data_IF_328497045088
#
_entry.id   IF_328497045088
#
_cell.length_a   1.000
_cell.length_b   1.000
_cell.length_c   1.000
_cell.angle_alpha   90.00
_cell.angle_beta   90.00
_cell.angle_gamma   90.00
#
_symmetry.space_group_name_H-M   'P 1'
#
loop_
_entity.id
_entity.type
_entity.pdbx_description
1 polymer ?
#
# COMPACT_ATOMS: atom_id res chain seq x y z
N UNK A 1 -3.17 21.56 35.34
CA UNK A 1 -1.95 21.39 34.03
C UNK A 1 -2.73 20.56 33.14
N UNK A 2 -4.04 19.89 33.20
CA UNK A 2 -4.32 18.91 32.57
C UNK A 2 -5.09 19.85 30.97
N UNK A 3 -5.38 20.57 30.75
CA UNK A 3 -6.27 21.33 29.51
C UNK A 3 -5.78 21.70 28.28
N UNK A 4 -4.35 22.15 28.51
CA UNK A 4 -4.10 22.95 27.07
C UNK A 4 -3.28 21.53 26.65
N UNK A 5 -3.08 20.18 27.18
CA UNK A 5 -2.74 18.93 26.53
C UNK A 5 -3.84 18.70 24.92
N UNK A 6 -5.32 18.32 25.81
CA UNK A 6 -6.21 17.90 25.57
C UNK A 6 -6.30 18.66 24.36
N UNK A 7 -6.39 20.26 24.29
CA UNK A 7 -6.57 21.30 22.99
C UNK A 7 -5.89 20.45 22.00
N UNK A 8 -4.03 20.29 22.27
CA UNK A 8 -2.80 20.53 21.20
C UNK A 8 -3.17 19.49 20.59
N UNK A 9 -3.81 17.94 21.44
CA UNK A 9 -4.04 16.61 20.70
C UNK A 9 -5.16 16.91 20.18
N UNK A 10 -6.26 17.24 20.19
CA UNK A 10 -7.52 17.70 19.02
C UNK A 10 -6.90 18.35 17.43
N UNK A 11 -6.24 19.55 17.72
CA UNK A 11 -5.86 20.53 17.00
C UNK A 11 -4.85 20.10 15.84
N UNK A 12 -3.94 18.51 16.29
CA UNK A 12 -2.74 17.82 15.94
C UNK A 12 -3.69 16.60 15.43
N UNK A 13 -4.48 16.29 15.57
CA UNK A 13 -5.38 14.55 14.94
C UNK A 13 -6.08 15.44 13.88
N UNK A 14 -7.06 16.58 14.08
CA UNK A 14 -7.76 17.58 12.85
C UNK A 14 -7.16 17.74 12.06
N UNK A 15 -5.95 18.99 12.12
CA UNK A 15 -5.03 18.96 11.37
C UNK A 15 -4.18 17.77 10.16
N UNK A 16 -4.14 16.56 10.94
CA UNK A 16 -3.33 15.35 10.31
C UNK A 16 -4.68 14.96 9.21
N UNK A 17 -5.96 14.50 9.54
CA UNK A 17 -7.15 14.36 9.10
C UNK A 17 -7.16 15.02 7.84
N UNK A 18 -6.76 16.53 8.07
CA UNK A 18 -7.48 17.52 6.83
C UNK A 18 -6.41 17.73 6.26
N UNK A 19 -5.18 17.18 6.12
CA UNK A 19 -3.73 17.07 5.41
C UNK A 19 -4.02 15.83 4.77
N UNK A 20 -4.55 14.88 5.36
CA UNK A 20 -4.77 13.34 5.02
C UNK A 20 -5.50 13.32 3.62
N UNK A 21 -7.05 14.14 3.60
CA UNK A 21 -8.24 14.55 2.72
C UNK A 21 -7.95 15.15 1.69
N UNK A 22 -7.11 16.33 1.70
CA UNK A 22 -6.22 16.86 0.65
C UNK A 22 -5.06 16.34 -0.20
N UNK A 23 -4.41 15.52 0.21
CA UNK A 23 -4.13 14.57 -0.01
C UNK A 23 -4.41 13.79 -1.00
N UNK A 24 -5.28 12.97 -0.51
CA UNK A 24 -6.84 11.82 -1.03
C UNK A 24 -7.43 12.33 -2.49
N UNK A 25 -7.83 13.88 -1.80
CA UNK A 25 -8.72 14.49 -3.20
C UNK A 25 -7.79 15.31 -4.31
N UNK A 26 -6.44 14.88 -3.78
CA UNK A 26 -4.89 15.41 -5.23
C UNK A 26 -5.30 13.69 -5.43
N UNK A 27 -5.24 12.69 -5.04
CA UNK A 27 -4.82 11.81 -5.72
C UNK A 27 -5.94 10.88 -6.35
N UNK A 28 -7.29 11.17 -6.14
CA UNK A 28 -8.65 11.19 -6.77
C UNK A 28 -8.47 11.75 -8.23
N UNK A 29 -8.09 13.00 -8.38
CA UNK A 29 -8.63 13.82 -9.02
C UNK A 29 -6.86 13.12 -10.37
N UNK A 30 -5.78 12.37 -9.80
CA UNK A 30 -4.74 12.18 -10.23
C UNK A 30 -4.99 10.23 -11.03
N UNK A 31 -6.21 10.02 -10.32
CA UNK A 31 -7.02 8.53 -10.97
C UNK A 31 -7.44 8.67 -12.14
N UNK A 32 -8.15 10.16 -12.25
CA UNK A 32 -8.80 10.05 -13.49
C UNK A 32 -7.92 10.46 -15.09
N UNK A 33 -6.61 10.63 -14.41
CA UNK A 33 -5.61 11.32 -15.42
C UNK A 33 -4.55 10.23 -15.79
N UNK A 34 -4.76 9.24 -16.50
CA UNK A 34 -3.91 7.50 -17.58
C UNK A 34 -2.83 6.85 -16.35
N UNK A 35 -2.64 6.09 -16.56
CA UNK A 35 -1.62 4.91 -16.34
C UNK A 35 -0.46 5.53 -16.16
N UNK A 36 0.20 6.91 -16.24
CA UNK A 36 1.46 7.50 -16.24
C UNK A 36 1.84 7.60 -14.69
N UNK A 37 0.98 7.74 -13.59
CA UNK A 37 1.46 8.31 -12.15
C UNK A 37 1.71 6.96 -11.56
N UNK A 38 1.98 6.01 -11.74
CA UNK A 38 2.37 5.56 -10.34
C UNK A 38 3.49 5.61 -9.17
N UNK A 39 4.63 6.23 -9.83
CA UNK A 39 5.32 7.13 -8.88
C UNK A 39 4.88 8.46 -8.13
N UNK A 40 4.21 9.27 -8.89
CA UNK A 40 3.43 10.13 -8.42
C UNK A 40 2.46 9.56 -6.92
N UNK A 41 1.40 8.82 -7.70
CA UNK A 41 0.81 7.47 -6.70
C UNK A 41 1.34 7.56 -4.88
N UNK A 42 2.61 6.61 -5.54
CA UNK A 42 3.11 5.68 -4.70
C UNK A 42 3.90 6.64 -3.63
N UNK A 43 4.34 7.89 -4.09
CA UNK A 43 4.64 9.30 -3.03
C UNK A 43 3.45 9.82 -2.51
N UNK A 44 2.57 9.73 -2.52
CA UNK A 44 1.26 10.45 -2.27
C UNK A 44 0.45 9.37 -1.18
N UNK A 45 0.95 8.42 -1.37
CA UNK A 45 0.58 7.35 -0.73
C UNK A 45 1.46 6.82 0.75
N UNK A 46 2.70 6.92 0.57
CA UNK A 46 3.47 6.92 1.46
C UNK A 46 3.39 8.15 2.27
N UNK A 47 3.07 9.24 2.04
CA UNK A 47 2.89 11.20 2.67
C UNK A 47 1.24 10.23 3.57
N UNK A 48 0.77 9.93 2.80
CA UNK A 48 -0.77 10.07 3.65
C UNK A 48 -0.62 9.17 4.70
N UNK A 49 -0.06 7.66 4.67
CA UNK A 49 0.45 6.85 5.48
C UNK A 49 1.30 7.40 6.82
N UNK A 50 2.23 8.32 6.61
CA UNK A 50 2.98 8.65 7.53
C UNK A 50 2.01 9.70 8.50
N UNK A 51 1.16 10.87 7.50
CA UNK A 51 0.33 11.72 8.39
C UNK A 51 -0.82 10.77 9.43
N UNK A 52 -1.31 9.60 8.64
CA UNK A 52 -2.18 9.12 9.41
C UNK A 52 -1.73 7.87 10.44
N UNK A 53 -0.45 7.83 10.06
CA UNK A 53 0.08 6.89 11.34
C UNK A 53 0.34 8.22 12.77
N UNK A 54 1.40 8.97 12.22
CA UNK A 54 0.66 10.11 13.26
C UNK A 54 -0.54 10.33 13.99
N UNK A 55 -1.50 10.61 12.96
CA UNK A 55 -3.03 10.47 14.13
C UNK A 55 -3.73 9.47 14.63
N UNK A 56 -3.30 8.20 14.63
CA UNK A 56 -3.47 7.04 14.97
C UNK A 56 -2.52 6.33 16.27
N UNK A 57 -1.54 7.34 16.73
CA UNK A 57 -0.53 7.53 17.70
C UNK A 57 -1.41 8.61 19.05
N UNK A 58 -1.80 9.64 18.52
CA UNK A 58 -2.65 10.81 19.02
C UNK A 58 -4.11 10.31 19.81
N UNK A 59 -5.05 9.24 18.52
CA UNK A 59 -5.76 8.62 19.34
C UNK A 59 -5.66 7.29 18.47
N UNK A 60 -5.17 6.48 19.26
CA UNK A 60 -5.56 5.05 18.88
C UNK A 60 -6.56 4.10 18.85
N UNK A 61 -7.52 4.36 19.62
CA UNK A 61 -8.94 3.39 19.34
C UNK A 61 -9.70 4.53 18.47
N UNK A 62 -9.40 5.42 17.68
CA UNK A 62 -10.25 5.90 16.65
C UNK A 62 -10.35 5.28 15.27
N UNK A 63 -11.81 4.40 15.44
CA UNK A 63 -12.07 3.81 14.51
C UNK A 63 -11.84 4.28 13.14
N UNK A 64 -12.05 5.99 12.74
CA UNK A 64 -11.55 6.45 11.34
C UNK A 64 -10.74 6.86 11.31
N UNK A 65 -9.30 6.68 12.40
CA UNK A 65 -8.21 7.20 11.67
C UNK A 65 -7.85 5.70 11.46
N UNK A 66 -7.76 4.77 12.47
CA UNK A 66 -7.42 2.85 11.60
C UNK A 66 -8.17 2.55 10.60
N UNK A 67 -9.59 3.14 10.47
CA UNK A 67 -9.81 2.93 9.04
C UNK A 67 -9.60 2.88 7.60
N UNK A 68 -8.39 4.50 8.02
CA UNK A 68 -8.34 5.29 7.02
C UNK A 68 -7.08 5.14 6.80
N UNK A 69 -6.33 4.51 7.90
CA UNK A 69 -4.73 3.90 7.60
C UNK A 69 -4.59 2.89 6.71
N UNK A 70 -5.34 2.21 7.15
CA UNK A 70 -6.03 0.54 6.76
C UNK A 70 -6.36 0.47 5.27
N UNK A 71 -6.76 1.57 4.88
CA UNK A 71 -7.24 1.81 3.38
C UNK A 71 -6.31 2.47 2.72
N UNK A 72 -5.20 3.36 3.23
CA UNK A 72 -4.30 3.86 2.33
C UNK A 72 -3.27 2.71 2.74
N UNK A 73 -2.52 1.47 3.60
CA UNK A 73 -2.25 0.77 2.94
C UNK A 73 -2.74 -0.44 2.33
N UNK A 74 -3.98 -0.77 2.11
CA UNK A 74 -4.30 -1.56 1.18
C UNK A 74 -4.54 -1.32 -0.30
N UNK A 75 -4.59 0.11 -0.71
CA UNK A 75 -4.75 0.71 -1.94
C UNK A 75 -3.17 1.02 -2.47
N UNK A 76 -2.57 0.91 -1.61
CA UNK A 76 -0.89 1.48 -1.72
C UNK A 76 -0.18 -0.27 -1.84
N UNK A 77 -0.40 -1.21 -1.55
CA UNK A 77 -0.49 -2.69 -1.69
C UNK A 77 -1.04 -3.21 -2.98
N UNK A 78 -2.06 -2.76 -3.19
CA UNK A 78 -2.70 -2.63 -4.48
C UNK A 78 -2.33 -2.04 -5.96
N UNK A 79 -1.21 -1.12 -5.90
CA UNK A 79 -0.66 -0.37 -6.52
C UNK A 79 0.81 -0.52 -7.09
N UNK A 80 1.67 -1.42 -5.63
CA UNK A 80 2.86 -2.17 -5.91
C UNK A 80 2.55 -3.82 -6.46
N UNK A 81 1.25 -4.47 -5.82
CA UNK A 81 0.66 -5.39 -6.76
C UNK A 81 0.78 -5.51 -8.51
N UNK A 82 0.01 -4.43 -8.66
CA UNK A 82 0.38 -3.76 -9.99
C UNK A 82 1.38 -3.86 -10.65
N UNK A 83 2.10 -2.80 -10.05
CA UNK A 83 3.29 -2.56 -10.93
C UNK A 83 4.38 -3.81 -10.85
N UNK A 84 4.26 -4.69 -9.69
CA UNK A 84 5.31 -6.17 -9.66
C UNK A 84 4.80 -6.83 -10.69
N UNK A 85 3.18 -6.95 -11.05
CA UNK A 85 2.92 -7.96 -12.54
C UNK A 85 3.29 -6.97 -13.56
N UNK A 86 3.41 -5.92 -13.84
CA UNK A 86 3.81 -4.91 -14.99
C UNK A 86 5.13 -5.41 -15.37
N UNK A 87 6.18 -5.21 -14.26
CA UNK A 87 7.70 -5.77 -14.09
C UNK A 87 7.87 -6.93 -14.53
N UNK A 88 6.52 -7.96 -13.95
CA UNK A 88 7.05 -9.57 -14.41
C UNK A 88 6.84 -9.79 -15.95
N UNK A 89 5.79 -8.77 -16.55
CA UNK A 89 5.45 -8.68 -17.64
C UNK A 89 6.46 -8.54 -18.60
N UNK A 90 7.39 -7.55 -18.16
CA UNK A 90 8.63 -6.74 -18.66
C UNK A 90 9.29 -7.99 -19.28
N UNK A 91 10.22 -8.54 -17.87
CA UNK A 91 10.87 -9.36 -17.89
C UNK A 91 10.38 -10.59 -18.79
N UNK A 92 9.45 -11.00 -19.03
CA UNK A 92 9.14 -12.29 -19.82
C UNK A 92 9.18 -11.91 -21.13
N UNK A 93 8.78 -10.57 -21.66
CA UNK A 93 8.55 -9.92 -23.41
C UNK A 93 9.98 -9.85 -23.06
N UNK A 94 10.56 -9.23 -22.86
CA UNK A 94 12.71 -9.42 -23.40
C UNK A 94 13.03 -10.36 -23.08
N UNK A 95 12.51 -11.69 -22.48
CA UNK A 95 13.14 -13.20 -22.44
C UNK A 95 13.25 -13.54 -23.81
N UNK A 96 11.86 -12.89 -24.48
CA UNK A 96 11.56 -13.65 -26.39
C UNK A 96 12.57 -12.90 -27.18
N UNK A 97 12.94 -12.01 -26.38
CA UNK A 97 13.85 -10.53 -27.57
C UNK A 97 15.12 -10.71 -27.26
N UNK A 98 16.02 -11.52 -27.84
CA UNK A 98 17.74 -11.44 -27.81
C UNK A 98 18.18 -10.18 -27.92
N UNK A 99 18.60 -9.79 -26.98
CA UNK A 99 20.24 -8.64 -27.65
C UNK A 99 20.34 -7.90 -26.19
N UNK A 100 21.57 -8.40 -25.72
CA UNK A 100 22.93 -7.71 -25.47
C UNK A 100 22.83 -6.95 -23.89
N UNK A 101 21.68 -7.86 -22.89
CA UNK A 101 21.50 -6.34 -21.90
C UNK A 101 21.72 -7.50 -20.25
N UNK A 102 22.36 -8.23 -19.92
CA UNK A 102 22.55 -8.74 -18.83
C UNK A 102 22.63 -7.76 -17.54
N UNK A 103 22.63 -6.59 -17.97
CA UNK A 103 22.47 -5.96 -16.44
C UNK A 103 21.25 -5.03 -15.99
N UNK A 104 20.29 -4.90 -17.36
CA UNK A 104 19.20 -4.23 -17.07
C UNK A 104 18.12 -5.06 -16.91
N UNK A 105 18.45 -6.60 -17.08
CA UNK A 105 17.57 -7.43 -16.69
C UNK A 105 17.25 -7.86 -15.22
N UNK A 106 18.47 -7.79 -14.68
CA UNK A 106 19.01 -8.10 -13.32
C UNK A 106 18.50 -6.52 -12.14
N UNK A 107 18.82 -5.39 -12.92
CA UNK A 107 18.09 -4.17 -12.38
C UNK A 107 16.57 -4.04 -12.09
N UNK A 108 15.99 -4.71 -13.35
CA UNK A 108 14.22 -5.20 -13.46
C UNK A 108 14.21 -6.00 -12.06
N UNK A 109 14.55 -7.19 -11.98
CA UNK A 109 14.73 -7.80 -11.37
C UNK A 109 14.78 -7.87 -9.79
N UNK A 110 15.71 -6.75 -9.57
CA UNK A 110 16.13 -6.18 -8.14
C UNK A 110 15.15 -5.38 -7.87
N UNK A 111 14.75 -4.38 -8.86
CA UNK A 111 13.33 -3.40 -8.34
C UNK A 111 12.29 -4.47 -8.07
N UNK A 112 11.93 -5.12 -9.04
CA UNK A 112 10.69 -5.95 -9.01
C UNK A 112 10.55 -7.22 -7.34
N UNK A 113 11.85 -7.51 -6.53
CA UNK A 113 11.99 -7.72 -5.48
C UNK A 113 11.83 -6.94 -4.63
N UNK A 114 12.25 -5.38 -4.42
CA UNK A 114 11.92 -4.46 -3.37
C UNK A 114 10.14 -4.04 -3.69
N UNK A 115 9.88 -4.35 -4.57
CA UNK A 115 8.12 -3.77 -5.08
C UNK A 115 7.37 -4.90 -4.29
N UNK A 116 7.76 -6.32 -4.38
CA UNK A 116 7.12 -7.27 -3.96
C UNK A 116 7.29 -7.55 -2.41
N UNK A 117 8.06 -6.75 -2.08
CA UNK A 117 8.64 -6.83 -0.24
C UNK A 117 7.70 -5.40 0.41
N UNK A 118 7.70 -4.51 -0.50
CA UNK A 118 7.08 -3.70 0.07
C UNK A 118 5.39 -3.89 -0.24
N UNK A 119 4.78 -4.21 -1.08
CA UNK A 119 3.53 -4.87 -1.42
C UNK A 119 2.90 -5.54 -0.23
N UNK A 120 4.33 -6.51 -0.07
CA UNK A 120 3.95 -7.75 0.88
C UNK A 120 3.30 -7.11 2.75
N UNK A 121 4.35 -6.42 3.13
CA UNK A 121 4.77 -5.03 4.13
C UNK A 121 3.48 -4.39 4.14
N UNK A 122 2.73 -3.40 2.96
CA UNK A 122 2.00 -2.80 3.01
C UNK A 122 0.53 -3.30 3.33
N UNK A 123 0.46 -5.09 2.70
CA UNK A 123 -0.91 -5.70 2.71
C UNK A 123 -0.65 -6.39 4.55
N UNK A 124 0.18 -6.67 5.03
CA UNK A 124 0.27 -6.98 6.46
C UNK A 124 -0.29 -5.61 7.40
N UNK A 125 0.32 -4.54 7.25
CA UNK A 125 0.18 -3.03 8.06
C UNK A 125 -1.36 -2.95 7.37
N UNK A 126 -2.77 -3.11 6.66
CA UNK A 126 -3.59 -2.85 6.10
C UNK A 126 -4.37 -4.23 7.17
N UNK A 127 -3.88 -5.10 6.99
CA UNK A 127 -4.44 -6.49 7.98
C UNK A 127 -4.73 -6.31 9.12
N UNK A 128 -3.16 -5.59 9.55
CA UNK A 128 -3.64 -5.19 11.07
C UNK A 128 -4.57 -3.79 11.91
N UNK A 129 -4.32 -3.18 10.74
CA UNK A 129 -5.60 -2.20 10.80
C UNK A 129 -6.97 -2.43 11.01
N UNK A 130 -7.11 -3.34 9.72
CA UNK A 130 -8.53 -3.88 9.65
C UNK A 130 -8.69 -4.74 10.99
N UNK A 131 -8.06 -5.46 11.88
CA UNK A 131 -8.05 -6.63 12.72
C UNK A 131 -8.45 -5.21 13.79
N UNK A 132 -7.81 -4.20 13.85
CA UNK A 132 -7.68 -3.11 14.83
C UNK A 132 -9.11 -2.73 15.34
N UNK A 133 -10.09 -2.66 13.67
CA UNK A 133 -10.70 -1.80 13.52
C UNK A 133 -11.94 -2.52 14.04
N UNK A 134 -11.73 -4.07 13.93
CA UNK A 134 -12.66 -5.24 13.96
C UNK A 134 -12.62 -5.27 15.74
N UNK A 135 -11.62 -4.92 16.43
CA UNK A 135 -11.69 -4.98 18.15
C UNK A 135 -12.15 -3.31 18.36
N UNK A 136 -12.27 -2.46 18.13
CA UNK A 136 -13.22 -1.07 18.32
C UNK A 136 -14.36 -1.63 17.90
N UNK A 137 -15.09 -2.01 17.23
CA UNK A 137 -16.70 -2.02 16.45
C UNK A 137 -16.60 -3.46 15.74
N UNK A 138 -17.17 -4.71 16.27
CA UNK A 138 -16.86 -5.87 15.68
C UNK A 138 -17.83 -5.62 14.57
N UNK A 139 -19.00 -5.55 14.31
CA UNK A 139 -19.91 -5.59 13.34
C UNK A 139 -19.44 -4.18 12.33
N UNK A 140 -18.28 -4.08 11.84
CA UNK A 140 -17.79 -3.16 10.98
C UNK A 140 -17.42 -4.03 9.41
N UNK A 141 -18.62 -4.23 8.99
CA UNK A 141 -18.25 -5.46 7.70
C UNK A 141 -17.82 -5.07 6.67
N UNK A 142 -17.50 -3.47 6.41
CA UNK A 142 -16.72 -3.08 5.69
C UNK A 142 -15.08 -3.18 6.38
N UNK A 143 -14.66 -3.02 7.22
CA UNK A 143 -13.77 -3.73 7.77
C UNK A 143 -13.00 -5.06 7.68
N UNK A 144 -14.36 -5.72 7.60
CA UNK A 144 -14.14 -7.09 7.14
C UNK A 144 -13.78 -7.62 5.98
N UNK A 145 -14.59 -7.23 5.06
CA UNK A 145 -14.36 -7.21 3.85
C UNK A 145 -13.13 -6.73 3.14
N UNK A 146 -12.84 -5.37 3.61
CA UNK A 146 -11.27 -5.02 3.19
C UNK A 146 -10.33 -5.93 4.24
N UNK A 147 -10.28 -6.84 4.80
CA UNK A 147 -9.24 -7.37 5.53
C UNK A 147 -9.62 -8.33 4.47
N UNK A 148 -10.53 -9.27 3.55
CA UNK A 148 -10.72 -10.20 2.79
C UNK A 148 -10.24 -10.23 1.77
N UNK A 149 -10.02 -9.15 1.17
CA UNK A 149 -9.32 -8.22 -0.12
C UNK A 149 -7.50 -8.07 0.31
N UNK A 150 -7.33 -7.46 1.85
CA UNK A 150 -5.96 -7.66 1.75
C UNK A 150 -5.16 -8.57 1.81
N UNK A 151 -5.91 -10.18 2.60
CA UNK A 151 -5.26 -11.62 2.41
C UNK A 151 -5.42 -11.81 0.62
N UNK A 152 -6.66 -11.83 0.42
CA UNK A 152 -6.61 -12.28 -1.43
C UNK A 152 -5.64 -11.52 -2.02
N UNK A 153 -5.18 -10.00 -2.52
CA UNK A 153 -4.01 -9.58 -2.27
C UNK A 153 -2.46 -10.53 -2.43
N UNK A 154 -2.53 -10.47 -0.97
CA UNK A 154 -0.88 -10.94 -0.32
C UNK A 154 -1.04 -12.93 -1.29
N UNK A 155 -2.37 -13.40 -1.08
CA UNK A 155 -2.34 -14.42 -2.02
C UNK A 155 -1.95 -14.71 -3.24
N UNK A 156 -2.45 -13.43 -4.10
CA UNK A 156 -1.92 -13.26 -5.23
C UNK A 156 -0.79 -12.58 -5.65
N UNK A 157 -0.14 -12.02 -4.77
CA UNK A 157 1.55 -11.64 -4.60
C UNK A 157 2.28 -12.99 -4.72
N UNK A 158 2.36 -14.07 -3.47
CA UNK A 158 2.25 -15.20 -3.58
C UNK A 158 2.72 -16.15 -4.80
N UNK A 159 1.41 -16.24 -5.17
CA UNK A 159 0.98 -16.69 -6.74
C UNK A 159 2.27 -16.42 -7.70
N UNK A 160 2.22 -15.22 -7.79
CA UNK A 160 2.46 -14.48 -8.96
C UNK A 160 4.11 -14.87 -8.40
N UNK A 161 4.98 -15.13 -7.46
CA UNK A 161 6.46 -15.40 -7.04
C UNK A 161 6.55 -17.00 -7.84
N UNK A 162 5.31 -17.55 -7.74
CA UNK A 162 6.02 -19.24 -8.41
C UNK A 162 6.18 -18.96 -9.19
N UNK A 163 5.77 -18.72 -10.49
CA UNK A 163 6.11 -19.03 -11.95
C UNK A 163 7.66 -18.45 -12.09
N UNK A 164 8.39 -17.52 -11.46
CA UNK A 164 9.59 -17.08 -11.77
C UNK A 164 11.13 -17.71 -11.11
N UNK A 165 10.40 -18.43 -10.21
CA UNK A 165 10.93 -19.40 -9.30
C UNK A 165 11.38 -20.53 -10.10
N UNK A 166 10.31 -21.13 -10.33
CA UNK A 166 10.46 -22.21 -11.58
C UNK A 166 11.14 -22.31 -13.42
N UNK A 167 11.57 -20.92 -13.74
CA UNK A 167 12.49 -20.30 -14.73
C UNK A 167 13.83 -20.47 -14.14
N UNK A 168 14.05 -20.61 -12.93
CA UNK A 168 15.58 -20.06 -12.29
C UNK A 168 16.14 -21.43 -12.42
N UNK A 169 15.62 -22.36 -12.52
CA UNK A 169 16.05 -23.93 -12.30
C UNK A 169 16.11 -24.72 -13.39
N UNK A 170 16.30 -24.42 -14.43
CA UNK A 170 16.54 -24.84 -15.96
C UNK A 170 16.98 -24.19 -16.94
N UNK A 171 18.43 -24.11 -15.97
CA UNK A 171 19.95 -23.53 -16.65
C UNK A 171 20.93 -24.26 -16.17
#
# INVERSE_FOLDING_TARGET
MGEEDHGKGDINFNSSISTFLKLMLFWKKLKVVQKGDAKIADGALQKSALVLSKATRIRPVSSLAVGLLGNTYLVHGELKLRISRDLRMLLLTRANAQCNKYGRKEEIASYLGNVCEECEELLIKAGRQYKLALLIDGNDMRAMYKWGLALSFRAQLILDIGPLSTLQHNN
#
